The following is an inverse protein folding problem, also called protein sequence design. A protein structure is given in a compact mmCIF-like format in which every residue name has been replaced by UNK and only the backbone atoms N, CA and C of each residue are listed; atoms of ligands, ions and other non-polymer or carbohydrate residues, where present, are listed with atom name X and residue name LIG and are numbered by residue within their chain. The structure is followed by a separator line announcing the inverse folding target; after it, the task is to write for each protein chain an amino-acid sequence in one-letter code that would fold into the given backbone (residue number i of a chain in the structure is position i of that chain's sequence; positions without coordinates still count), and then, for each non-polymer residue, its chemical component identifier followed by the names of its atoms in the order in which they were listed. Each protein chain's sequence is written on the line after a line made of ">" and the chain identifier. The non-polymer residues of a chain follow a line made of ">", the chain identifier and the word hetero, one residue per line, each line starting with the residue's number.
data_IF_206966107957
#
_entry.id   IF_206966107957
#
_cell.length_a   1.000
_cell.length_b   1.000
_cell.length_c   1.000
_cell.angle_alpha   90.00
_cell.angle_beta   90.00
_cell.angle_gamma   90.00
#
_symmetry.space_group_name_H-M   'P 1'
#
loop_
_entity.id
_entity.type
_entity.pdbx_description
1 polymer ?
#
# COMPACT_ATOMS: atom_id res chain seq x y z
N UNK A 1 6.01 -1.08 7.46
CA UNK A 1 5.68 -0.75 6.50
C UNK A 1 6.37 -1.74 5.67
N UNK A 2 7.59 -1.77 5.31
CA UNK A 2 7.93 -3.09 4.37
C UNK A 2 7.27 -4.38 5.08
N UNK A 3 6.68 -4.42 5.86
CA UNK A 3 5.85 -5.91 6.58
C UNK A 3 4.70 -5.59 5.98
N UNK A 4 3.80 -4.42 5.84
CA UNK A 4 2.73 -4.00 5.27
C UNK A 4 2.39 -3.97 3.86
N UNK A 5 3.55 -3.83 2.81
CA UNK A 5 3.64 -3.78 1.60
C UNK A 5 4.06 -5.16 1.06
N UNK A 6 4.96 -6.21 1.57
CA UNK A 6 5.62 -7.07 1.00
C UNK A 6 5.07 -8.54 1.66
N UNK A 7 4.47 -8.50 3.02
CA UNK A 7 3.80 -9.73 3.31
C UNK A 7 2.49 -10.02 2.16
N UNK A 8 3.03 -11.58 2.52
CA UNK A 8 1.60 -12.36 1.14
C UNK A 8 2.25 -11.80 -0.22
N UNK A 9 3.01 -11.45 -0.30
CA UNK A 9 3.30 -10.69 -1.86
C UNK A 9 3.06 -9.66 -2.14
N UNK A 10 2.22 -8.27 -1.42
CA UNK A 10 1.38 -7.35 -1.54
C UNK A 10 -0.31 -7.94 -1.74
N UNK A 11 -0.51 -9.49 -1.65
CA UNK A 11 -2.08 -9.80 -2.22
C UNK A 11 -2.51 -9.48 -0.94
N UNK A 12 -2.48 -9.50 -0.06
CA UNK A 12 -3.29 -9.01 1.12
C UNK A 12 -4.41 -7.79 1.09
N UNK A 13 -5.53 -8.15 1.62
CA UNK A 13 -6.68 -7.51 1.55
C UNK A 13 -6.39 -5.44 2.13
N UNK A 14 -5.42 -5.93 3.02
CA UNK A 14 -5.18 -4.88 3.68
C UNK A 14 -3.52 -3.96 3.72
N UNK A 15 -3.20 -4.63 1.91
CA UNK A 15 -1.83 -3.94 1.57
C UNK A 15 -1.93 -3.00 1.41
N UNK A 16 -0.78 -2.48 1.83
CA UNK A 16 -0.55 -0.59 1.37
C UNK A 16 -0.08 -0.51 0.12
N UNK A 17 -0.60 -0.49 -0.52
CA UNK A 17 -0.79 0.40 -1.87
C UNK A 17 -0.23 1.73 -2.35
N UNK A 18 -0.61 2.46 -2.01
CA UNK A 18 -0.28 3.98 -1.78
C UNK A 18 -0.12 4.59 -0.22
N UNK A 19 1.19 5.07 -0.68
CA UNK A 19 1.39 5.84 0.51
C UNK A 19 1.72 7.17 0.53
N UNK A 20 1.48 8.42 1.54
CA UNK A 20 1.56 9.48 1.23
C UNK A 20 2.55 10.14 2.35
N UNK A 21 3.51 10.96 1.94
CA UNK A 21 4.65 11.58 1.86
C UNK A 21 5.08 13.06 2.07
N UNK A 22 5.58 13.90 3.14
CA UNK A 22 5.79 15.50 3.09
C UNK A 22 6.15 15.94 1.60
N UNK A 23 5.94 16.93 1.28
CA UNK A 23 6.81 17.71 -0.23
C UNK A 23 7.92 17.15 0.00
N UNK A 24 8.73 17.70 1.24
CA UNK A 24 10.59 17.28 0.98
C UNK A 24 10.76 16.45 1.28
N UNK A 25 9.90 15.20 1.66
CA UNK A 25 10.56 14.10 2.32
C UNK A 25 11.61 12.93 0.91
N UNK A 26 12.67 12.69 1.14
CA UNK A 26 13.71 11.66 0.48
C UNK A 26 12.92 10.64 -0.05
N UNK A 27 12.66 10.19 -0.46
CA UNK A 27 12.35 8.89 -1.38
C UNK A 27 13.83 7.60 -0.97
N UNK A 28 14.93 7.91 -1.18
CA UNK A 28 15.90 7.42 -1.10
C UNK A 28 15.70 6.41 0.69
N UNK A 29 15.47 7.46 1.79
CA UNK A 29 15.16 6.56 3.10
C UNK A 29 14.65 5.55 3.25
N UNK A 30 13.18 5.95 2.37
CA UNK A 30 11.78 4.58 2.02
C UNK A 30 12.63 3.88 1.26
N UNK A 31 13.35 3.89 0.40
CA UNK A 31 13.58 2.49 -0.57
C UNK A 31 14.81 1.41 0.52
N UNK A 32 15.66 2.65 1.06
CA UNK A 32 16.81 2.19 2.06
C UNK A 32 16.09 1.27 3.37
N UNK A 33 15.27 1.54 3.95
CA UNK A 33 14.21 0.79 4.72
C UNK A 33 13.57 -0.10 4.28
N UNK A 34 13.24 -0.13 3.14
CA UNK A 34 12.41 -1.36 2.47
C UNK A 34 13.16 -2.74 1.95
N UNK A 35 15.18 -2.28 1.79
CA UNK A 35 15.62 -3.28 1.00
C UNK A 35 16.30 -4.87 1.63
N UNK A 36 15.47 -4.90 2.87
CA UNK A 36 15.64 -6.20 3.31
C UNK A 36 15.02 -6.95 2.39
N UNK A 37 13.89 -6.67 1.88
CA UNK A 37 12.64 -7.15 1.09
C UNK A 37 13.01 -7.67 -0.36
N UNK A 38 14.55 -7.34 -0.42
CA UNK A 38 14.78 -7.58 -2.10
C UNK A 38 14.54 -9.00 -2.66
N UNK A 39 14.90 -10.10 -1.85
CA UNK A 39 14.67 -11.72 -2.14
C UNK A 39 13.34 -11.66 -2.83
N UNK A 40 12.37 -11.30 -2.23
CA UNK A 40 11.15 -11.42 -2.90
C UNK A 40 10.83 -11.19 -4.52
N UNK A 41 11.72 -10.46 -5.20
CA UNK A 41 11.77 -10.89 -6.92
C UNK A 41 12.27 -12.05 -6.98
N UNK A 42 13.07 -12.68 -6.36
CA UNK A 42 13.07 -14.41 -6.70
C UNK A 42 11.83 -15.41 -6.69
N UNK A 43 10.60 -14.66 -5.87
CA UNK A 43 9.43 -15.49 -5.73
C UNK A 43 8.69 -15.43 -7.95
N UNK A 44 8.66 -16.47 -8.36
CA UNK A 44 8.98 -16.29 -9.67
C UNK A 44 7.36 -15.62 -10.28
N UNK A 45 6.03 -15.76 -9.38
CA UNK A 45 5.12 -15.13 -9.69
C UNK A 45 5.16 -13.88 -9.76
N UNK A 46 5.87 -13.21 -8.18
CA UNK A 46 6.12 -11.87 -8.00
C UNK A 46 7.23 -11.09 -8.56
N UNK A 47 8.28 -11.91 -9.06
CA UNK A 47 9.18 -11.35 -10.22
C UNK A 47 8.66 -11.13 -11.61
N UNK A 48 7.45 -11.92 -11.78
CA UNK A 48 6.91 -11.86 -13.77
C UNK A 48 5.94 -10.65 -13.56
N UNK A 49 5.51 -10.44 -11.56
CA UNK A 49 4.47 -9.31 -11.96
C UNK A 49 5.28 -8.09 -11.96
N UNK A 50 6.47 -8.03 -11.09
CA UNK A 50 7.62 -6.32 -11.36
C UNK A 50 7.93 -6.35 -13.11
N UNK A 51 8.38 -7.05 -13.94
CA UNK A 51 9.08 -7.47 -14.82
C UNK A 51 7.81 -6.72 -16.27
N UNK A 52 6.47 -7.10 -15.86
CA UNK A 52 5.83 -6.91 -16.76
C UNK A 52 5.32 -5.80 -16.45
N UNK A 53 5.03 -5.15 -15.41
CA UNK A 53 4.56 -3.72 -14.86
C UNK A 53 5.61 -2.74 -15.27
N UNK A 54 6.87 -3.11 -15.34
CA UNK A 54 8.20 -2.45 -15.36
C UNK A 54 8.40 -2.22 -16.87
N UNK A 55 7.84 -2.90 -17.53
CA UNK A 55 7.97 -2.74 -19.55
C UNK A 55 7.11 -2.10 -19.59
N UNK A 56 5.80 -2.37 -19.19
CA UNK A 56 4.37 -1.58 -19.72
C UNK A 56 4.74 -0.31 -19.46
N UNK A 57 5.06 -0.07 -17.99
CA UNK A 57 5.31 1.37 -17.86
C UNK A 57 6.12 2.29 -18.55
N UNK A 58 7.72 1.17 -19.00
CA UNK A 58 8.66 1.91 -19.35
C UNK A 58 8.05 2.05 -21.50
N UNK A 59 7.25 1.38 -21.55
CA UNK A 59 6.79 1.25 -23.21
C UNK A 59 5.40 2.47 -23.40
N UNK A 60 4.75 2.86 -22.24
CA UNK A 60 3.81 3.81 -21.76
C UNK A 60 4.65 5.26 -22.01
N UNK A 61 5.64 5.16 -22.02
CA UNK A 61 6.62 6.24 -21.22
C UNK A 61 6.07 7.12 -19.91
N UNK A 62 5.86 6.37 -18.96
CA UNK A 62 5.32 6.87 -17.52
C UNK A 62 6.60 6.87 -16.77
N UNK A 63 6.72 7.75 -15.52
CA UNK A 63 7.71 7.91 -14.68
C UNK A 63 7.43 7.17 -13.81
N UNK A 64 8.39 6.64 -13.29
CA UNK A 64 8.31 5.88 -11.70
C UNK A 64 9.83 5.65 -11.28
N UNK A 65 10.42 5.13 -10.13
CA UNK A 65 11.43 5.53 -9.45
C UNK A 65 11.33 3.33 -8.92
N UNK A 66 12.61 2.59 -9.25
CA UNK A 66 13.08 1.89 -8.89
C UNK A 66 13.95 0.94 -7.98
N UNK A 67 14.15 -0.35 -7.21
CA UNK A 67 15.19 -0.47 -7.01
C UNK A 67 15.54 -1.98 -7.17
N UNK A 68 14.56 -2.57 -8.38
CA UNK A 68 15.28 -3.69 -8.38
C UNK A 68 14.28 -5.27 -7.70
N UNK A 69 13.47 -4.51 -7.59
CA UNK A 69 12.03 -5.43 -6.97
C UNK A 69 10.81 -4.75 -6.49
N UNK A 70 11.17 -3.35 -6.92
CA UNK A 70 9.22 -2.65 -6.31
C UNK A 70 9.80 -1.49 -7.14
N UNK A 71 8.69 -1.40 -7.96
CA UNK A 71 8.18 0.16 -8.57
C UNK A 71 7.52 1.30 -8.08
N UNK A 72 7.79 2.16 -7.72
CA UNK A 72 7.21 3.23 -6.92
C UNK A 72 6.87 4.68 -8.01
N UNK A 73 5.36 4.32 -8.21
CA UNK A 73 4.94 5.54 -8.90
C UNK A 73 4.09 6.53 -8.14
N UNK A 74 4.42 8.50 -8.75
CA UNK A 74 3.69 9.18 -8.85
C UNK A 74 1.84 9.02 -8.96
N UNK A 75 0.97 8.36 -8.10
CA UNK A 75 -0.38 8.23 -9.12
C UNK A 75 -1.28 8.45 -7.79
N UNK A 76 -2.12 9.21 -8.14
CA UNK A 76 -3.41 9.29 -6.76
C UNK A 76 -4.67 8.16 -7.12
N UNK A 77 -4.21 7.11 -7.89
CA UNK A 77 -4.95 5.35 -7.80
C UNK A 77 -4.65 4.90 -6.29
N UNK A 78 -5.68 4.73 -5.36
CA UNK A 78 -5.86 3.58 -4.52
C UNK A 78 -5.40 2.30 -4.93
N UNK A 79 -5.62 1.93 -5.83
CA UNK A 79 -4.81 0.70 -6.01
C UNK A 79 -3.67 0.15 -6.67
N UNK A 80 -2.38 0.07 -6.63
CA UNK A 80 -1.41 -0.47 -7.40
C UNK A 80 -1.44 -1.79 -7.62
N UNK A 81 -0.59 -1.93 -9.07
CA UNK A 81 -0.25 -3.56 -9.47
C UNK A 81 0.56 -4.19 -8.27
N UNK A 82 0.86 -5.58 -8.65
CA UNK A 82 1.71 -6.44 -8.04
C UNK A 82 3.24 -5.87 -8.23
N UNK A 83 4.04 -5.49 -6.83
CA UNK A 83 5.38 -5.22 -7.10
C UNK A 83 5.06 -3.48 -7.39
N UNK A 84 4.00 -3.15 -7.76
CA UNK A 84 3.84 -1.32 -7.60
C UNK A 84 3.29 -1.04 -5.95
N UNK A 85 3.89 -0.15 -5.75
CA UNK A 85 3.70 0.98 -4.30
C UNK A 85 3.16 2.35 -5.68
N UNK A 86 2.22 2.79 -4.92
CA UNK A 86 2.01 4.67 -5.47
C UNK A 86 2.21 5.51 -4.45
N UNK A 87 2.59 6.43 -4.85
CA UNK A 87 2.91 7.58 -4.10
C UNK A 87 2.53 8.99 -4.28
N UNK A 88 2.01 9.86 -2.97
CA UNK A 88 1.82 11.64 -3.24
C UNK A 88 2.51 12.13 -2.62
N UNK A 89 2.73 13.28 -2.36
CA UNK A 89 2.84 14.28 -1.67
C UNK A 89 2.15 15.24 -1.13
N UNK A 90 2.23 15.95 -0.13
CA UNK A 90 1.34 16.51 1.08
C UNK A 90 2.03 17.76 1.23
N UNK A 91 1.79 18.99 1.52
CA UNK A 91 1.98 20.10 2.30
C UNK A 91 1.58 20.35 3.83
N UNK A 92 -0.19 19.95 4.18
CA UNK A 92 -0.65 20.10 4.62
C UNK A 92 -1.48 18.83 5.62
N UNK A 93 -0.61 18.10 6.43
CA UNK A 93 -1.52 17.06 6.89
C UNK A 93 -2.91 17.13 7.35
N UNK A 94 -3.18 18.50 7.51
CA UNK A 94 -4.93 18.76 7.83
C UNK A 94 -5.74 18.47 6.61
N UNK A 95 -5.22 18.58 5.25
CA UNK A 95 -5.70 18.15 3.97
C UNK A 95 -5.66 16.79 3.53
N UNK A 96 -4.54 16.36 4.11
CA UNK A 96 -4.54 14.76 3.59
C UNK A 96 -5.50 14.12 4.38
N UNK A 97 -5.94 14.73 5.54
CA UNK A 97 -6.48 14.09 6.60
C UNK A 97 -8.10 14.18 6.02
N UNK A 98 -8.62 15.23 5.31
CA UNK A 98 -9.66 15.29 5.07
C UNK A 98 -9.73 15.00 3.37
N UNK A 99 -8.87 14.49 2.29
CA UNK A 99 -9.40 13.96 1.40
C UNK A 99 -9.00 12.59 1.75
N UNK A 100 -8.34 11.64 2.98
CA UNK A 100 -8.46 10.52 3.38
C UNK A 100 -9.80 9.96 3.47
N UNK A 101 -10.72 10.85 4.54
CA UNK A 101 -11.94 10.96 5.00
C UNK A 101 -12.69 10.83 3.91
N UNK A 102 -12.96 11.44 2.85
CA UNK A 102 -13.60 11.50 1.73
C UNK A 102 -13.54 10.71 0.64
N UNK A 103 -12.53 9.77 1.34
CA UNK A 103 -11.93 8.21 0.34
C UNK A 103 -12.47 7.00 1.34
N UNK A 104 -13.05 7.40 2.33
CA UNK A 104 -13.27 6.51 3.39
C UNK A 104 -13.82 5.44 3.53
N UNK A 105 -14.78 4.92 2.60
CA UNK A 105 -15.71 3.86 1.95
C UNK A 105 -14.66 3.17 0.95
N UNK A 106 -13.94 3.70 0.70
CA UNK A 106 -12.71 2.72 -0.51
C UNK A 106 -11.75 2.16 0.14
N UNK A 107 -11.10 3.05 1.91
CA UNK A 107 -10.02 2.61 2.29
C UNK A 107 -10.10 1.46 3.39
N UNK A 108 -9.69 0.19 3.12
CA UNK A 108 -9.74 -0.57 3.80
C UNK A 108 -9.12 -0.30 5.28
N UNK A 109 -7.83 0.56 5.47
CA UNK A 109 -7.11 0.85 6.62
C UNK A 109 -6.28 1.90 6.31
N UNK A 110 -5.50 2.51 7.36
CA UNK A 110 -4.38 3.60 7.15
C UNK A 110 -3.62 2.87 8.42
N UNK A 111 -2.34 3.02 7.85
CA UNK A 111 -0.99 2.63 8.58
C UNK A 111 -0.34 4.41 8.42
N UNK A 112 0.18 4.50 10.02
CA UNK A 112 0.49 5.82 10.38
C UNK A 112 0.33 6.01 12.12
N UNK A 113 0.77 7.11 12.16
CA UNK A 113 0.92 7.95 13.17
C UNK A 113 -1.16 8.07 14.03
N UNK A 114 -1.93 7.67 14.87
CA UNK A 114 -2.86 8.25 15.20
C UNK A 114 -3.79 6.86 14.17
N UNK A 115 -3.41 5.84 13.59
CA UNK A 115 -3.83 5.06 12.74
C UNK A 115 -3.25 3.52 13.12
N UNK A 116 -3.03 2.75 12.51
CA UNK A 116 -2.92 1.38 12.67
C UNK A 116 -1.07 1.43 12.51
N UNK A 117 -0.79 0.69 13.80
CA UNK A 117 0.71 1.13 13.55
C UNK A 117 1.41 0.25 12.25
N UNK A 118 2.53 0.81 12.37
CA UNK A 118 4.08 0.07 11.06
C UNK A 118 3.87 -1.19 11.18
N UNK A 119 3.67 -2.08 10.13
CA UNK A 119 3.67 -3.58 10.15
C UNK A 119 2.19 -4.08 10.37
N UNK A 120 1.62 -4.01 11.29
CA UNK A 120 0.64 -4.44 11.76
C UNK A 120 -0.95 -4.44 10.41
N UNK A 121 -0.67 -4.12 9.59
CA UNK A 121 -2.11 -3.68 8.97
C UNK A 121 -2.12 -5.19 8.31
N UNK A 122 -1.49 -6.18 8.16
CA UNK A 122 -1.98 -8.31 8.21
C UNK A 122 -2.16 -8.80 9.22
N UNK A 123 -2.17 -7.61 9.98
CA UNK A 123 -2.72 -8.73 11.49
C UNK A 123 -3.79 -8.09 12.35
N UNK A 124 -4.98 -8.32 11.43
CA UNK A 124 -6.52 -8.10 12.03
C UNK A 124 -6.40 -8.72 13.30
N UNK A 125 -7.07 -7.75 14.52
CA UNK A 125 -7.50 -8.35 15.61
C UNK A 125 -8.73 -8.87 15.69
N UNK A 126 -9.74 -9.55 16.61
CA UNK A 126 -10.99 -10.03 16.54
C UNK A 126 -12.03 -9.32 16.46
N UNK A 127 -12.13 -7.80 16.59
CA UNK A 127 -12.45 -6.68 16.61
C UNK A 127 -12.64 -6.00 15.24
N UNK A 128 -11.45 -6.24 14.21
CA UNK A 128 -11.37 -5.66 12.78
C UNK A 128 -12.16 -6.46 11.72
N UNK A 129 -13.25 -6.23 11.67
CA UNK A 129 -13.92 -6.96 11.00
C UNK A 129 -13.82 -6.21 9.52
N UNK A 130 -13.78 -7.19 8.42
CA UNK A 130 -13.83 -6.88 7.40
C UNK A 130 -14.97 -5.60 6.89
N UNK A 131 -14.82 -4.21 6.24
CA UNK A 131 -15.63 -3.25 5.85
C UNK A 131 -16.36 -2.56 7.47
N UNK A 132 -15.98 -2.88 8.18
CA UNK A 132 -16.90 -2.69 9.69
C UNK A 132 -17.67 -3.22 9.87
N UNK A 133 -18.35 -4.28 9.28
CA UNK A 133 -19.69 -4.80 9.22
C UNK A 133 -18.98 -5.83 10.31
N UNK A 134 -20.11 -6.02 11.45
CA UNK A 134 -19.78 -7.13 12.60
C UNK A 134 -20.62 -7.98 11.95
N UNK A 135 -19.57 -9.41 11.53
CA UNK A 135 -20.21 -9.94 10.70
C UNK A 135 -21.00 -11.48 12.39
N UNK A 136 -20.66 -10.98 12.72
CA UNK A 136 -21.90 -12.20 14.17
C UNK A 136 -22.95 -10.97 14.14
N UNK A 137 -23.39 -9.44 14.25
CA UNK A 137 -24.46 -9.20 14.38
C UNK A 137 -24.86 -9.62 13.09
N UNK A 138 -24.47 -9.32 11.96
CA UNK A 138 -25.27 -9.75 10.79
C UNK A 138 -25.95 -11.22 10.39
N UNK A 139 -25.43 -11.90 11.12
CA UNK A 139 -25.01 -13.45 11.32
C UNK A 139 -26.49 -13.80 12.44
N UNK A 140 -26.65 -12.72 13.15
CA UNK A 140 -28.04 -12.59 14.12
C UNK A 140 -28.73 -12.14 13.51
N UNK A 141 -28.62 -11.09 13.06
CA UNK A 141 -30.09 -10.42 12.66
C UNK A 141 -31.05 -10.89 11.28
N UNK A 142 -29.96 -12.01 10.96
CA UNK A 142 -30.92 -13.23 9.29
C UNK A 142 -32.19 -14.31 9.97
N UNK A 143 -32.66 -13.17 11.13
CA UNK A 143 -33.48 -14.37 11.81
C UNK A 143 -34.33 -13.80 10.97
#
# INVERSE_FOLDING_TARGET
>A
LGEDIFRYFGLGCRNVSRIHVPIDFDLDRFFTAIYPWNAIVQHNKYGNNYDYTRALWLLDGVKFLENGFMLLREDPALASPVASVHYNRYEDPSQLALSLTAEAERIQCIVGHGHLPFGTAQHPGLADYADGVDTMRFLLDLR
#
